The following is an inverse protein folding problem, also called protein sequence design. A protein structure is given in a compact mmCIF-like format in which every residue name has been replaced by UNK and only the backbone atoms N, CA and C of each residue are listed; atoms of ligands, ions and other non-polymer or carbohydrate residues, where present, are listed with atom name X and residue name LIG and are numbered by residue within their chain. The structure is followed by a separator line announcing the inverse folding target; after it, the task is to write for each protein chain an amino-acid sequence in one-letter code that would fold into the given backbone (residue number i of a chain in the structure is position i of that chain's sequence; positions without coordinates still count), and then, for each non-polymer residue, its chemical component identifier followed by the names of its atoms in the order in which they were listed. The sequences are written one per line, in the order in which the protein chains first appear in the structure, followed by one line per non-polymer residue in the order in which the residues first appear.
data_IF_475359823610
#
_entry.id   IF_475359823610
#
_cell.length_a   1.000
_cell.length_b   1.000
_cell.length_c   1.000
_cell.angle_alpha   90.00
_cell.angle_beta   90.00
_cell.angle_gamma   90.00
#
_symmetry.space_group_name_H-M   'P 1'
#
loop_
_entity.id
_entity.type
_entity.pdbx_description
1 polymer ?
#
# COMPACT_ATOMS: atom_id res chain seq x y z
N UNK A 1 -24.96 -15.72 56.79
CA UNK A 1 -24.17 -16.51 55.54
C UNK A 1 -24.52 -16.12 54.23
N UNK A 2 -25.42 -15.52 53.68
CA UNK A 2 -25.47 -14.44 52.32
C UNK A 2 -24.97 -13.27 52.12
N UNK A 3 -24.52 -12.75 53.15
CA UNK A 3 -24.55 -10.91 53.37
C UNK A 3 -22.32 -10.98 52.63
N UNK A 4 -22.28 -12.46 53.39
CA UNK A 4 -20.78 -12.84 53.37
C UNK A 4 -20.20 -13.51 51.41
N UNK A 5 -21.51 -14.02 51.16
CA UNK A 5 -21.37 -14.80 50.14
C UNK A 5 -21.91 -13.52 48.55
N UNK A 6 -22.84 -12.40 49.09
CA UNK A 6 -23.13 -11.40 47.90
C UNK A 6 -21.65 -10.49 48.11
N UNK A 7 -21.05 -10.34 49.17
CA UNK A 7 -19.77 -9.37 49.68
C UNK A 7 -18.58 -10.19 48.60
N UNK A 8 -18.35 -12.08 48.61
CA UNK A 8 -17.24 -12.27 47.76
C UNK A 8 -17.74 -12.60 46.46
N UNK A 9 -18.81 -12.61 45.73
CA UNK A 9 -19.21 -12.54 44.36
C UNK A 9 -19.20 -11.07 43.79
N UNK A 10 -19.28 -9.69 44.71
CA UNK A 10 -19.11 -8.67 44.36
C UNK A 10 -17.58 -8.20 44.19
N UNK A 11 -16.48 -8.57 45.18
CA UNK A 11 -15.51 -8.89 45.16
C UNK A 11 -14.63 -9.25 43.56
N UNK A 12 -15.25 -10.84 43.74
CA UNK A 12 -14.54 -11.15 42.36
C UNK A 12 -15.13 -10.11 40.97
N UNK A 13 -16.22 -9.88 40.98
CA UNK A 13 -16.51 -8.66 39.65
C UNK A 13 -16.22 -7.36 40.08
N UNK A 14 -15.46 -7.24 40.81
CA UNK A 14 -14.65 -5.97 40.73
C UNK A 14 -13.39 -6.50 40.46
N UNK A 15 -12.96 -7.65 40.77
CA UNK A 15 -11.42 -7.99 40.03
C UNK A 15 -11.32 -8.54 38.81
N UNK A 16 -12.17 -8.53 38.70
CA UNK A 16 -12.55 -9.01 36.86
C UNK A 16 -12.49 -8.03 36.08
N UNK A 17 -13.64 -6.56 36.81
CA UNK A 17 -13.66 -5.58 36.04
C UNK A 17 -12.10 -4.98 35.94
N UNK A 18 -11.50 -4.70 36.64
CA UNK A 18 -9.86 -4.20 36.60
C UNK A 18 -9.23 -4.87 36.01
N UNK A 19 -9.50 -6.73 35.87
CA UNK A 19 -8.36 -7.31 34.78
C UNK A 19 -8.96 -7.09 33.50
N UNK A 20 -10.26 -6.39 33.03
CA UNK A 20 -10.43 -6.16 31.46
C UNK A 20 -10.27 -5.21 31.49
N UNK A 21 -9.47 -3.70 32.54
CA UNK A 21 -9.48 -2.73 32.42
C UNK A 21 -7.65 -2.99 31.93
N UNK A 22 -7.31 -3.46 33.16
CA UNK A 22 -5.48 -3.88 32.73
C UNK A 22 -5.61 -3.98 31.09
N UNK A 23 -6.00 -4.75 30.70
CA UNK A 23 -6.14 -5.51 29.79
C UNK A 23 -6.49 -4.75 28.36
N UNK A 24 -7.60 -4.12 28.64
CA UNK A 24 -7.76 -2.82 27.58
C UNK A 24 -6.58 -2.25 27.70
N UNK A 25 -6.41 -1.60 28.45
CA UNK A 25 -4.97 -0.39 28.82
C UNK A 25 -3.55 -1.36 28.61
N UNK A 26 -3.65 -2.61 28.37
CA UNK A 26 -2.37 -3.27 27.69
C UNK A 26 -2.56 -3.08 25.99
N UNK A 27 -3.66 -3.28 25.73
CA UNK A 27 -4.51 -3.34 24.11
C UNK A 27 -3.71 -2.42 23.67
N UNK A 28 -4.12 -1.21 24.25
CA UNK A 28 -4.23 0.15 23.97
C UNK A 28 -2.65 0.79 23.70
N UNK A 29 -1.91 0.45 24.90
CA UNK A 29 -0.15 0.74 24.74
C UNK A 29 0.54 -0.03 23.71
N UNK A 30 -0.45 -0.77 23.35
CA UNK A 30 0.73 -2.03 22.09
C UNK A 30 -0.26 -2.13 20.88
N UNK A 31 -0.88 -1.03 20.69
CA UNK A 31 -1.71 -0.79 19.56
C UNK A 31 -0.77 -0.65 18.47
N UNK A 32 0.23 0.16 18.40
CA UNK A 32 1.25 0.21 17.22
C UNK A 32 1.97 -1.44 16.76
N UNK A 33 2.68 -1.75 17.91
CA UNK A 33 2.86 -3.00 18.28
C UNK A 33 2.62 -3.90 17.35
N UNK A 34 1.09 -3.87 17.77
CA UNK A 34 0.28 -5.03 16.55
C UNK A 34 -0.35 -4.74 15.50
N UNK A 35 -0.48 -3.03 14.90
CA UNK A 35 -0.55 -3.05 13.86
C UNK A 35 0.94 -2.54 13.04
N UNK A 36 1.87 -3.24 13.29
CA UNK A 36 3.45 -3.30 12.77
C UNK A 36 3.20 -5.17 12.09
N UNK A 37 2.65 -5.61 13.14
CA UNK A 37 2.48 -7.27 12.80
C UNK A 37 1.30 -7.26 11.69
N UNK A 38 0.20 -6.35 11.22
CA UNK A 38 -0.74 -6.30 10.76
C UNK A 38 -0.43 -5.79 8.80
N UNK A 39 0.48 -4.52 9.75
CA UNK A 39 1.53 -3.92 8.12
C UNK A 39 2.76 -4.30 8.03
N UNK A 40 3.68 -5.19 8.03
CA UNK A 40 4.89 -4.89 8.34
C UNK A 40 5.16 -4.18 7.09
N UNK A 41 6.28 -3.67 7.20
CA UNK A 41 7.17 -2.87 5.94
C UNK A 41 8.03 -4.11 5.41
N UNK A 42 7.91 -5.31 4.82
CA UNK A 42 8.66 -6.00 4.10
C UNK A 42 9.55 -5.63 3.10
N UNK A 43 10.61 -5.76 2.95
CA UNK A 43 12.15 -5.68 1.68
C UNK A 43 12.05 -3.99 1.93
N UNK A 44 11.92 -3.94 2.89
CA UNK A 44 12.11 -2.07 3.52
C UNK A 44 13.45 -1.41 3.18
N UNK A 45 14.91 -2.22 2.98
CA UNK A 45 15.49 -2.00 1.86
C UNK A 45 15.81 -1.59 1.07
N UNK A 46 15.51 -2.41 -0.19
CA UNK A 46 14.86 -2.19 -0.93
C UNK A 46 13.88 -1.18 -1.83
N UNK A 47 12.68 -1.28 -0.51
CA UNK A 47 11.93 0.02 -1.10
C UNK A 47 12.50 1.52 -0.90
N UNK A 48 13.08 1.25 0.00
CA UNK A 48 13.58 2.81 0.13
C UNK A 48 15.10 3.36 -0.82
N UNK A 49 15.88 2.39 -1.26
CA UNK A 49 16.93 2.32 -1.98
C UNK A 49 16.15 3.06 -3.28
N UNK A 50 15.32 2.32 -3.51
CA UNK A 50 14.68 2.59 -4.96
C UNK A 50 13.94 3.91 -5.09
N UNK A 51 12.87 4.11 -3.52
CA UNK A 51 12.53 5.30 -3.60
C UNK A 51 13.56 6.30 -3.85
N UNK A 52 14.56 6.37 -2.87
CA UNK A 52 15.39 7.54 -3.41
C UNK A 52 16.38 7.63 -4.55
N UNK A 53 16.27 6.80 -5.14
CA UNK A 53 17.07 6.33 -6.28
C UNK A 53 15.89 7.46 -7.24
N UNK A 54 14.71 7.12 -7.09
CA UNK A 54 13.35 7.87 -7.67
C UNK A 54 12.97 9.00 -7.71
N UNK A 55 13.26 9.15 -6.55
CA UNK A 55 12.75 10.37 -5.24
C UNK A 55 11.05 10.00 -5.67
N UNK A 56 11.03 8.92 -5.34
CA UNK A 56 8.87 8.69 -4.36
C UNK A 56 9.38 8.43 -3.17
N UNK A 57 7.74 8.69 -2.48
CA UNK A 57 8.14 8.66 -1.15
C UNK A 57 7.97 7.12 -0.58
N UNK A 58 8.69 6.84 -0.28
CA UNK A 58 8.85 5.04 0.31
C UNK A 58 7.75 4.31 1.27
N UNK A 59 6.70 5.22 1.64
CA UNK A 59 5.89 4.81 2.45
C UNK A 59 4.81 4.65 1.10
N UNK A 60 4.29 5.24 0.33
CA UNK A 60 3.94 5.63 -0.99
C UNK A 60 4.07 4.30 -1.89
N UNK A 61 5.14 3.99 -1.76
CA UNK A 61 5.68 2.69 -2.55
C UNK A 61 5.41 1.19 -1.68
N UNK A 62 5.38 1.73 -0.27
CA UNK A 62 5.11 0.34 0.87
C UNK A 62 3.68 0.22 0.56
N UNK A 63 2.68 1.23 0.36
CA UNK A 63 1.41 0.89 0.38
C UNK A 63 0.60 0.53 -1.01
N UNK A 64 1.49 0.58 -2.33
CA UNK A 64 1.27 -0.03 -3.37
C UNK A 64 1.27 -1.25 -3.37
N UNK A 65 2.57 -1.73 -2.59
CA UNK A 65 2.98 -3.40 -2.76
C UNK A 65 2.13 -3.96 -2.03
N UNK A 66 1.41 -3.24 -0.52
CA UNK A 66 0.98 -3.85 0.04
C UNK A 66 -0.62 -3.91 -0.38
N UNK A 67 -0.88 -3.45 -1.50
CA UNK A 67 -2.50 -2.86 -2.29
C UNK A 67 -2.17 -4.45 -3.50
N UNK A 68 -1.32 -4.51 -3.78
CA UNK A 68 -0.89 -5.35 -5.38
C UNK A 68 -0.90 -6.85 -4.46
N UNK A 69 0.27 -6.91 -3.35
CA UNK A 69 0.51 -8.49 -3.66
C UNK A 69 0.66 -8.72 -1.97
N UNK A 70 0.29 -7.75 -1.28
CA UNK A 70 0.61 -8.07 0.26
C UNK A 70 1.82 -8.50 0.41
N UNK A 71 3.11 -7.77 -0.44
CA UNK A 71 4.33 -8.30 -0.40
C UNK A 71 4.81 -9.80 -0.36
N UNK A 72 3.74 -10.31 -1.72
CA UNK A 72 4.00 -11.73 -2.11
C UNK A 72 4.70 -11.51 -3.03
N UNK A 73 6.28 -12.18 -3.44
CA UNK A 73 6.81 -11.71 -4.76
C UNK A 73 6.44 -12.57 -5.34
N UNK A 74 6.03 -13.94 -5.37
CA UNK A 74 5.73 -14.43 -6.42
C UNK A 74 4.00 -14.82 -6.07
N UNK A 75 3.45 -13.57 -6.41
CA UNK A 75 1.91 -12.91 -6.50
C UNK A 75 1.63 -12.90 -7.83
N UNK A 76 0.73 -13.37 -8.68
CA UNK A 76 0.39 -13.61 -9.84
C UNK A 76 -1.41 -13.06 -10.01
N UNK A 77 -1.82 -12.03 -10.73
CA UNK A 77 -2.97 -11.97 -10.69
C UNK A 77 -3.45 -12.81 -12.63
N UNK A 78 -4.74 -12.48 -11.52
CA UNK A 78 -5.71 -13.53 -13.06
C UNK A 78 -5.69 -12.34 -14.80
N UNK A 79 -4.92 -11.02 -14.72
CA UNK A 79 -4.78 -10.82 -16.39
C UNK A 79 -3.40 -11.19 -15.97
N UNK A 80 -2.40 -11.70 -15.36
CA UNK A 80 -1.15 -11.82 -15.37
C UNK A 80 -0.01 -11.36 -14.92
N UNK A 81 -0.67 -9.57 -14.08
CA UNK A 81 0.44 -9.21 -13.27
C UNK A 81 1.44 -10.02 -12.17
N UNK A 82 2.27 -9.44 -12.09
CA UNK A 82 3.58 -10.39 -11.77
C UNK A 82 4.05 -9.70 -10.48
N UNK A 83 4.36 -10.25 -9.15
CA UNK A 83 5.32 -9.90 -7.99
C UNK A 83 4.63 -8.42 -6.85
N UNK A 84 5.47 -8.51 -6.58
CA UNK A 84 5.58 -7.63 -5.53
C UNK A 84 4.87 -6.15 -5.69
N UNK A 85 4.83 -5.86 -7.14
CA UNK A 85 4.58 -4.74 -7.66
C UNK A 85 3.18 -4.97 -8.84
N UNK A 86 3.11 -6.12 -9.15
CA UNK A 86 2.07 -6.13 -9.89
C UNK A 86 2.08 -5.85 -11.27
N UNK A 87 3.63 -6.08 -11.87
CA UNK A 87 3.60 -5.18 -13.25
C UNK A 87 3.42 -6.47 -14.30
N UNK A 88 2.62 -6.08 -15.40
CA UNK A 88 2.61 -6.55 -16.73
C UNK A 88 3.75 -6.67 -17.12
N UNK A 89 3.64 -8.10 -18.05
CA UNK A 89 4.81 -8.04 -18.57
C UNK A 89 5.30 -7.70 -19.50
N UNK A 90 4.17 -6.17 -20.48
CA UNK A 90 4.45 -5.81 -21.36
C UNK A 90 5.10 -4.44 -20.70
N UNK A 91 4.10 -4.20 -19.78
CA UNK A 91 5.07 -2.52 -18.87
C UNK A 91 6.33 -2.92 -18.82
N UNK A 92 6.61 -4.18 -17.93
CA UNK A 92 8.16 -4.57 -17.75
C UNK A 92 9.16 -4.38 -18.38
N UNK A 93 8.85 -5.39 -19.92
CA UNK A 93 9.64 -4.59 -20.43
C UNK A 93 9.33 -3.41 -21.25
N UNK A 94 8.61 -2.68 -21.38
CA UNK A 94 8.52 -1.24 -21.42
C UNK A 94 9.62 -0.32 -20.96
N UNK A 95 9.34 -0.35 -19.74
CA UNK A 95 10.14 0.05 -18.45
C UNK A 95 11.72 -0.43 -18.51
N UNK A 96 11.84 -1.65 -18.80
CA UNK A 96 13.00 -2.29 -18.52
C UNK A 96 14.01 -1.12 -19.91
N UNK A 97 13.40 -1.35 -20.91
CA UNK A 97 13.91 -0.18 -22.07
C UNK A 97 14.42 1.12 -21.74
N UNK A 98 13.25 1.91 -21.20
CA UNK A 98 13.40 2.75 -20.86
C UNK A 98 14.34 3.56 -19.84
N UNK A 99 14.86 2.55 -18.85
CA UNK A 99 15.95 2.42 -18.11
C UNK A 99 17.53 1.82 -18.48
N UNK A 100 17.34 1.45 -19.60
CA UNK A 100 19.01 0.88 -20.58
C UNK A 100 19.16 -0.24 -20.21
N UNK A 101 17.87 -1.41 -19.68
CA UNK A 101 18.10 -2.59 -19.63
C UNK A 101 18.17 -3.28 -21.26
N UNK A 102 18.97 -3.90 -21.76
CA UNK A 102 18.92 -4.45 -22.97
C UNK A 102 18.35 -5.84 -23.04
N UNK A 103 18.18 -6.63 -22.07
CA UNK A 103 17.37 -8.02 -21.83
C UNK A 103 16.80 -7.95 -20.48
N UNK A 104 15.28 -8.35 -20.99
CA UNK A 104 14.51 -8.37 -20.03
C UNK A 104 13.86 -9.88 -20.38
N UNK A 105 13.39 -10.68 -18.94
CA UNK A 105 12.80 -11.86 -18.79
C UNK A 105 11.33 -11.52 -17.99
N UNK A 106 10.43 -11.69 -18.45
CA UNK A 106 8.86 -11.03 -17.41
C UNK A 106 9.26 -11.97 -15.61
N UNK A 107 9.97 -13.43 -16.07
CA UNK A 107 9.93 -13.77 -14.77
C UNK A 107 10.63 -13.26 -14.08
N UNK A 108 11.69 -12.51 -14.31
CA UNK A 108 12.50 -11.44 -13.35
C UNK A 108 11.48 -10.57 -12.49
N UNK A 109 10.51 -10.25 -12.64
CA UNK A 109 9.50 -9.63 -12.19
C UNK A 109 9.06 -10.51 -10.99
N UNK A 110 9.58 -11.76 -10.64
CA UNK A 110 9.05 -12.36 -9.75
C UNK A 110 10.43 -12.03 -8.14
N UNK A 111 11.78 -11.28 -8.89
CA UNK A 111 12.66 -11.41 -8.23
C UNK A 111 12.62 -9.52 -7.20
N UNK A 112 12.21 -9.17 -6.12
CA UNK A 112 12.19 -8.36 -5.02
C UNK A 112 12.35 -7.22 -5.60
N UNK A 113 13.65 -7.28 -6.01
CA UNK A 113 14.33 -5.87 -6.42
C UNK A 113 14.53 -5.96 -7.57
N UNK A 114 13.95 -6.60 -8.64
CA UNK A 114 13.95 -6.21 -9.68
C UNK A 114 12.11 -5.16 -9.64
N UNK A 115 11.44 -6.25 -9.29
CA UNK A 115 9.93 -5.44 -9.75
C UNK A 115 9.97 -4.87 -8.78
N UNK A 116 10.55 -3.97 -7.37
CA UNK A 116 10.53 -2.61 -6.89
C UNK A 116 11.02 -1.63 -7.49
N UNK A 117 12.29 -2.26 -8.17
CA UNK A 117 13.11 -1.00 -9.06
C UNK A 117 12.03 -0.74 -10.16
N UNK A 118 11.30 -1.82 -11.12
CA UNK A 118 10.53 -1.49 -12.19
C UNK A 118 9.49 -0.57 -12.29
N UNK A 119 8.55 -1.11 -11.02
CA UNK A 119 7.36 -0.29 -10.36
C UNK A 119 7.47 0.60 -9.69
N UNK A 120 9.14 1.30 -9.29
CA UNK A 120 9.08 2.70 -8.30
C UNK A 120 9.83 3.27 -9.74
N UNK A 121 10.39 3.17 -10.75
CA UNK A 121 10.44 3.73 -12.28
C UNK A 121 9.29 3.86 -12.76
N UNK A 122 8.70 3.12 -12.75
CA UNK A 122 7.38 3.36 -13.57
C UNK A 122 6.40 4.70 -12.44
N UNK A 123 6.20 4.27 -11.09
CA UNK A 123 5.79 5.21 -10.61
C UNK A 123 6.08 6.66 -10.78
N UNK A 124 7.38 6.84 -10.49
CA UNK A 124 8.24 7.76 -11.19
C UNK A 124 7.84 9.16 -12.39
N UNK A 125 7.84 7.94 -13.42
CA UNK A 125 7.54 8.67 -14.73
C UNK A 125 5.75 8.79 -14.71
N UNK A 126 4.91 8.66 -13.78
CA UNK A 126 3.81 9.14 -13.99
C UNK A 126 3.18 10.23 -12.69
N UNK A 127 4.16 10.55 -12.22
CA UNK A 127 4.53 11.21 -11.17
C UNK A 127 4.61 12.78 -11.96
N UNK A 128 5.82 12.71 -12.92
CA UNK A 128 6.05 13.34 -13.89
C UNK A 128 5.08 13.60 -14.80
N UNK A 129 4.72 12.77 -15.61
CA UNK A 129 3.28 12.92 -16.42
C UNK A 129 2.00 13.78 -15.35
N UNK A 130 1.36 13.56 -14.35
CA UNK A 130 0.35 13.62 -13.96
C UNK A 130 1.02 15.26 -12.96
N UNK A 131 2.00 15.16 -12.51
CA UNK A 131 2.75 16.92 -12.21
C UNK A 131 2.59 16.13 -10.92
N UNK A 132 2.73 15.18 -9.87
CA UNK A 132 2.46 14.34 -8.93
C UNK A 132 1.44 14.34 -8.21
N UNK A 133 0.59 14.61 -9.10
CA UNK A 133 -1.08 14.25 -8.34
C UNK A 133 -1.44 12.58 -8.20
N UNK A 134 -1.30 12.52 -7.27
CA UNK A 134 -1.07 11.23 -6.16
C UNK A 134 -2.50 10.28 -6.84
N UNK A 135 -3.61 11.16 -7.09
CA UNK A 135 -4.85 10.37 -7.45
C UNK A 135 -4.76 9.60 -8.79
N UNK A 136 -4.07 10.61 -9.59
CA UNK A 136 -4.07 10.64 -11.13
C UNK A 136 -2.81 9.41 -11.46
N UNK A 137 -1.87 9.35 -11.09
CA UNK A 137 -0.86 8.74 -10.45
C UNK A 137 -1.13 6.89 -9.94
N UNK A 138 -1.79 7.02 -8.92
CA UNK A 138 -2.42 5.78 -8.44
C UNK A 138 -3.41 5.28 -9.68
N UNK A 139 -4.15 6.14 -10.43
CA UNK A 139 -5.36 5.73 -11.09
C UNK A 139 -4.72 5.16 -12.61
N UNK A 140 -3.57 6.32 -12.78
CA UNK A 140 -2.88 5.44 -14.34
C UNK A 140 -1.86 4.19 -13.98
N UNK A 141 -1.55 3.90 -12.53
CA UNK A 141 -0.86 2.73 -12.42
C UNK A 141 -1.89 1.57 -12.27
N UNK A 142 -2.70 1.51 -11.89
CA UNK A 142 -3.48 0.19 -11.90
C UNK A 142 -4.65 0.49 -13.05
N UNK A 143 -5.01 1.72 -13.39
CA UNK A 143 -6.18 1.70 -14.29
C UNK A 143 -5.82 1.94 -15.83
N UNK A 144 -4.23 2.20 -15.85
CA UNK A 144 -3.66 2.12 -17.08
C UNK A 144 -3.39 3.83 -17.69
N UNK A 145 -2.39 4.14 -17.92
CA UNK A 145 -2.09 5.57 -18.54
C UNK A 145 -3.11 6.03 -19.15
N UNK A 146 -3.43 5.76 -20.62
CA UNK A 146 -4.35 6.14 -21.86
C UNK A 146 -5.50 6.75 -21.45
N UNK A 147 -6.07 5.56 -20.02
CA UNK A 147 -7.36 5.66 -19.52
C UNK A 147 -7.69 6.89 -19.10
N UNK A 148 -6.27 7.30 -18.21
CA UNK A 148 -6.37 8.58 -17.61
C UNK A 148 -6.38 9.59 -18.13
N UNK A 149 -5.71 9.98 -19.25
CA UNK A 149 -5.19 10.76 -20.02
C UNK A 149 -6.69 10.77 -20.86
N UNK A 150 -7.17 10.23 -21.01
CA UNK A 150 -8.74 9.97 -21.98
C UNK A 150 -9.83 10.77 -20.83
N UNK A 151 -9.74 10.55 -19.35
CA UNK A 151 -10.75 10.93 -18.67
C UNK A 151 -10.56 11.99 -18.14
N UNK A 152 -9.10 12.44 -18.36
CA UNK A 152 -8.95 14.43 -18.17
C UNK A 152 -9.48 15.16 -19.20
N UNK A 153 -8.98 14.84 -20.64
CA UNK A 153 -9.94 14.92 -21.93
C UNK A 153 -11.03 15.51 -22.25
N UNK A 154 -11.76 14.05 -21.20
CA UNK A 154 -13.30 14.07 -21.58
C UNK A 154 -13.57 14.92 -20.08
N UNK A 155 -12.93 15.49 -19.08
CA UNK A 155 -13.06 15.95 -18.18
C UNK A 155 -14.17 15.54 -17.30
N UNK A 156 -13.97 14.15 -17.14
CA UNK A 156 -14.66 13.32 -16.59
C UNK A 156 -14.14 12.93 -15.22
N UNK A 157 -12.73 13.14 -15.40
CA UNK A 157 -11.88 13.31 -14.52
C UNK A 157 -11.04 14.77 -14.15
N UNK A 158 -10.85 15.00 -12.64
CA UNK A 158 -10.47 16.44 -13.02
C UNK A 158 -8.69 16.61 -11.87
N UNK A 159 -8.49 15.13 -11.77
CA UNK A 159 -7.71 15.48 -10.10
C UNK A 159 -7.32 15.68 -8.61
N UNK A 160 -6.38 15.77 -8.16
CA UNK A 160 -6.84 16.19 -6.52
C UNK A 160 -7.81 14.96 -5.93
N UNK A 161 -7.71 15.22 -4.36
CA UNK A 161 -8.41 14.71 -3.63
C UNK A 161 -9.79 14.30 -3.81
N UNK A 162 -10.35 15.37 -4.26
CA UNK A 162 -11.90 15.51 -4.57
C UNK A 162 -12.37 14.32 -5.48
N UNK A 163 -11.07 13.74 -6.82
CA UNK A 163 -11.35 13.45 -7.83
C UNK A 163 -10.94 12.25 -7.57
N UNK A 164 -11.29 11.39 -6.46
CA UNK A 164 -11.56 9.17 -6.45
C UNK A 164 -13.15 9.39 -6.86
N UNK A 165 -14.29 9.93 -6.53
CA UNK A 165 -15.26 9.11 -6.82
C UNK A 165 -15.41 8.98 -8.13
N UNK A 166 -14.70 10.33 -8.90
CA UNK A 166 -14.72 10.40 -10.80
C UNK A 166 -14.05 9.12 -11.53
N UNK A 167 -13.36 8.46 -10.86
CA UNK A 167 -12.58 7.52 -11.15
C UNK A 167 -14.05 6.28 -12.23
N UNK A 168 -13.83 6.00 -12.83
CA UNK A 168 -14.92 5.53 -13.41
C UNK A 168 -15.03 3.99 -13.49
N UNK A 169 -13.78 3.33 -13.38
CA UNK A 169 -13.46 2.00 -12.51
C UNK A 169 -12.95 1.59 -11.37
N UNK A 170 -14.24 0.92 -11.15
CA UNK A 170 -15.02 0.62 -9.73
C UNK A 170 -13.41 0.09 -9.08
N UNK A 171 -12.77 -0.75 -9.87
CA UNK A 171 -10.96 -1.73 -9.41
C UNK A 171 -10.34 -0.92 -8.87
N UNK A 172 -10.24 0.17 -10.24
CA UNK A 172 -8.86 1.47 -9.85
C UNK A 172 -9.50 2.52 -8.59
N UNK A 173 -10.61 2.73 -8.47
CA UNK A 173 -11.25 3.49 -7.66
C UNK A 173 -11.47 2.62 -6.13
N UNK A 174 -11.53 1.46 -6.14
CA UNK A 174 -10.79 0.84 -4.69
C UNK A 174 -9.76 0.55 -4.46
N UNK A 175 -8.71 0.29 -5.34
CA UNK A 175 -7.20 0.40 -5.48
C UNK A 175 -6.83 1.75 -5.14
N UNK A 176 -7.39 2.82 -5.68
CA UNK A 176 -6.79 4.15 -4.77
C UNK A 176 -7.09 3.81 -3.61
N UNK A 177 -7.69 3.87 -3.02
CA UNK A 177 -8.49 4.00 -1.76
C UNK A 177 -7.80 3.80 -1.18
N UNK A 178 -7.11 1.89 -1.09
CA UNK A 178 -6.89 1.38 -0.49
C UNK A 178 -4.92 1.77 -0.13
N UNK A 179 -4.73 2.49 -1.47
CA UNK A 179 -3.23 2.90 -1.26
C UNK A 179 -3.32 4.16 -0.69
N UNK A 180 -4.08 5.21 -0.60
CA UNK A 180 -3.89 5.94 0.24
C UNK A 180 -4.30 5.81 1.59
N UNK A 181 -5.03 4.72 1.95
CA UNK A 181 -5.40 4.30 3.82
C UNK A 181 -4.33 3.19 3.99
N UNK A 182 -3.40 2.62 3.60
CA UNK A 182 -1.87 2.06 3.40
C UNK A 182 -1.01 3.33 4.12
N UNK A 183 -0.93 3.94 3.19
CA UNK A 183 0.43 5.04 2.83
C UNK A 183 0.04 5.90 4.39
N UNK A 184 -1.34 6.43 4.97
CA UNK A 184 -1.08 6.77 6.03
C UNK A 184 -0.98 5.93 6.91
N UNK A 185 -1.23 4.74 7.08
CA UNK A 185 -0.57 3.44 7.82
C UNK A 185 0.68 3.40 8.10
N UNK A 186 1.54 3.23 6.90
CA UNK A 186 3.39 3.26 6.78
C UNK A 186 3.49 3.99 7.59
N UNK A 187 2.81 5.47 6.74
CA UNK A 187 3.66 6.86 7.38
C UNK A 187 3.49 6.76 9.22
N UNK A 188 2.56 6.50 9.83
CA UNK A 188 2.61 6.46 10.91
C UNK A 188 3.33 5.96 11.95
N UNK A 189 3.73 4.47 11.01
CA UNK A 189 3.86 3.70 11.56
C UNK A 189 5.79 3.55 11.76
N UNK A 190 6.68 3.87 10.46
CA UNK A 190 7.25 3.83 10.43
C UNK A 190 7.89 5.35 9.91
N UNK A 191 7.25 6.58 9.85
CA UNK A 191 8.02 8.20 9.48
C UNK A 191 9.54 8.44 11.11
N UNK A 192 9.47 7.56 11.76
CA UNK A 192 10.49 8.00 12.33
C UNK A 192 11.77 6.87 12.42
N UNK A 193 12.04 6.16 11.80
CA UNK A 193 12.33 5.14 11.29
C UNK A 193 13.21 5.13 9.95
#
# INVERSE_FOLDING_TARGET
MAAVFRRRIKRRKIKQRIIFLLLFIFLILNLDNIARIIYPFSYREETIYYANEYRVDPFLLAAVIKTESNFDSRAVSEKGARGLMQIMPETGEWVARQIGEKTFNPDQLFDPNTSIKLGTWYIADLEKEFSSDTILVLAAYNGGRGNVEEWLDKKSLSGGVNSINQIPFPETRLFVQKVLLYYHIYRYLYKDE
#
